data_IF_142849868447
#
_entry.id   IF_142849868447
#
_cell.length_a   1.000
_cell.length_b   1.000
_cell.length_c   1.000
_cell.angle_alpha   90.00
_cell.angle_beta   90.00
_cell.angle_gamma   90.00
#
_symmetry.space_group_name_H-M   'P 1'
#
loop_
_entity.id
_entity.type
_entity.pdbx_description
1 polymer ?
#
# COMPACT_ATOMS: atom_id res chain seq x y z
N UNK A 1 -31.45 -6.77 53.84
CA UNK A 1 -30.19 -6.11 52.27
C UNK A 1 -30.88 -7.03 51.17
N UNK A 2 -31.17 -7.82 50.89
CA UNK A 2 -31.91 -8.22 49.50
C UNK A 2 -33.07 -7.03 48.82
N UNK A 3 -33.77 -6.69 49.69
CA UNK A 3 -34.81 -5.70 48.96
C UNK A 3 -34.13 -4.40 48.57
N UNK A 4 -32.76 -4.12 49.55
CA UNK A 4 -32.17 -2.88 49.14
C UNK A 4 -31.45 -3.01 47.75
N UNK A 5 -30.54 -3.89 47.86
CA UNK A 5 -30.07 -4.06 46.37
C UNK A 5 -30.59 -4.46 45.43
N UNK A 6 -32.15 -5.10 45.36
CA UNK A 6 -33.06 -5.10 44.34
C UNK A 6 -33.80 -3.54 43.88
N UNK A 7 -33.83 -2.75 44.68
CA UNK A 7 -34.31 -1.53 44.96
C UNK A 7 -33.39 -0.42 44.22
N UNK A 8 -32.16 -0.37 45.03
CA UNK A 8 -31.11 -0.19 44.26
C UNK A 8 -29.99 -0.86 42.13
N UNK A 9 -30.59 -1.77 42.04
CA UNK A 9 -30.27 -2.69 40.95
C UNK A 9 -31.64 -2.01 39.60
N UNK A 10 -32.62 -1.74 40.76
CA UNK A 10 -33.75 -1.28 39.72
C UNK A 10 -33.75 0.15 39.33
N UNK A 11 -33.52 0.74 40.39
CA UNK A 11 -32.81 2.09 39.83
C UNK A 11 -31.79 2.49 38.92
N UNK A 12 -30.53 1.44 39.33
CA UNK A 12 -29.89 1.65 37.95
C UNK A 12 -30.37 0.98 36.48
N UNK A 13 -31.07 -0.04 36.54
CA UNK A 13 -31.93 -0.01 35.51
C UNK A 13 -32.78 1.37 34.54
N UNK A 14 -33.31 1.74 35.40
CA UNK A 14 -34.49 2.81 35.43
C UNK A 14 -33.70 4.21 34.96
N UNK A 15 -32.59 4.01 35.49
CA UNK A 15 -31.74 4.88 35.18
C UNK A 15 -31.03 5.06 33.85
N UNK A 16 -30.55 3.90 33.53
CA UNK A 16 -29.93 3.58 31.66
C UNK A 16 -31.36 3.61 30.86
N UNK A 17 -32.11 3.45 31.10
CA UNK A 17 -33.89 3.54 30.41
C UNK A 17 -33.48 4.96 30.56
N UNK A 18 -33.50 6.14 31.46
CA UNK A 18 -33.85 6.99 30.87
C UNK A 18 -32.71 7.73 29.70
N UNK A 19 -31.39 7.82 30.07
CA UNK A 19 -30.34 7.61 29.49
C UNK A 19 -30.54 7.55 27.55
N UNK A 20 -31.36 6.48 27.85
CA UNK A 20 -31.28 5.65 26.82
C UNK A 20 -32.82 6.81 26.10
N UNK A 21 -33.60 6.75 26.74
CA UNK A 21 -34.83 7.60 26.43
C UNK A 21 -34.45 9.26 25.82
N UNK A 22 -33.60 9.36 26.93
CA UNK A 22 -32.88 11.20 26.64
C UNK A 22 -32.12 10.77 24.76
N UNK A 23 -31.55 10.15 24.74
CA UNK A 23 -30.69 10.20 23.32
C UNK A 23 -31.53 10.12 22.78
N UNK A 24 -32.60 9.26 22.28
CA UNK A 24 -33.85 9.09 21.30
C UNK A 24 -34.74 10.32 21.45
N UNK A 25 -34.89 11.25 22.28
CA UNK A 25 -35.68 12.30 22.54
C UNK A 25 -37.30 11.74 22.60
N UNK A 26 -37.65 10.82 23.52
CA UNK A 26 -38.63 10.18 23.57
C UNK A 26 -39.84 10.40 24.64
N UNK A 27 -40.25 11.57 24.77
CA UNK A 27 -41.16 12.33 26.11
C UNK A 27 -41.59 10.86 26.80
N UNK A 28 -42.54 10.11 26.42
CA UNK A 28 -43.28 9.14 27.55
C UNK A 28 -42.25 7.82 28.05
N UNK A 29 -41.19 7.60 27.29
CA UNK A 29 -40.40 6.74 28.05
C UNK A 29 -39.56 7.53 28.99
N UNK A 30 -39.11 8.67 28.40
CA UNK A 30 -38.31 9.40 29.59
C UNK A 30 -39.31 9.60 30.74
N UNK A 31 -40.44 9.98 30.33
CA UNK A 31 -41.70 10.01 31.75
C UNK A 31 -41.60 8.58 32.93
N UNK A 32 -42.02 7.63 32.18
CA UNK A 32 -42.16 6.17 32.27
C UNK A 32 -40.47 6.00 33.58
N UNK A 33 -39.95 5.77 32.59
CA UNK A 33 -38.05 6.10 33.50
C UNK A 33 -38.55 6.74 34.70
N UNK A 34 -38.97 7.64 34.71
CA UNK A 34 -38.32 8.80 35.41
C UNK A 34 -39.41 8.39 37.01
N UNK A 35 -40.45 8.13 36.65
CA UNK A 35 -41.34 7.42 37.08
C UNK A 35 -41.02 6.10 37.87
N UNK A 36 -40.53 5.19 37.41
CA UNK A 36 -40.10 4.30 38.05
C UNK A 36 -38.58 4.46 38.85
N UNK A 37 -37.80 5.44 38.99
CA UNK A 37 -36.70 5.75 39.86
C UNK A 37 -37.73 6.02 40.91
N UNK A 38 -38.70 7.19 40.36
CA UNK A 38 -39.01 7.60 41.85
C UNK A 38 -39.95 6.97 42.90
N UNK A 39 -40.61 5.60 41.76
CA UNK A 39 -41.07 4.56 42.87
C UNK A 39 -40.21 3.76 44.23
N UNK A 40 -39.01 3.52 43.38
CA UNK A 40 -38.30 2.53 43.98
C UNK A 40 -37.05 3.75 44.51
N UNK A 41 -37.04 4.60 44.80
CA UNK A 41 -36.52 6.06 45.83
C UNK A 41 -37.81 5.75 46.98
N UNK A 42 -39.06 5.19 46.68
CA UNK A 42 -39.99 5.47 47.54
C UNK A 42 -40.02 3.70 48.34
N UNK A 43 -40.17 3.02 47.17
CA UNK A 43 -39.62 1.82 48.24
C UNK A 43 -38.73 1.80 49.54
N UNK A 44 -36.98 2.50 48.84
CA UNK A 44 -36.20 2.61 49.55
C UNK A 44 -36.39 3.41 50.61
N UNK A 45 -37.16 4.17 51.24
CA UNK A 45 -37.50 5.29 51.71
C UNK A 45 -38.09 4.58 52.90
N UNK A 46 -39.27 3.58 52.57
CA UNK A 46 -40.01 3.12 53.45
C UNK A 46 -39.30 1.59 53.88
N UNK A 47 -38.41 1.11 53.29
CA UNK A 47 -37.21 0.30 54.11
C UNK A 47 -36.08 0.96 54.65
N UNK A 48 -35.77 1.85 54.27
CA UNK A 48 -34.82 2.64 55.83
C UNK A 48 -35.17 3.18 56.95
N UNK A 49 -37.25 3.53 57.03
CA UNK A 49 -37.20 3.74 58.31
C UNK A 49 -38.11 2.34 58.55
N UNK A 50 -38.11 1.38 58.33
CA UNK A 50 -38.40 -0.62 58.26
C UNK A 50 -37.45 -0.56 59.43
N UNK A 51 -36.20 -0.40 58.83
CA UNK A 51 -35.23 -0.61 59.57
C UNK A 51 -34.14 -0.02 60.72
N UNK A 52 -35.11 1.42 61.01
CA UNK A 52 -34.98 2.55 62.06
C UNK A 52 -35.52 1.78 62.94
N UNK A 53 -37.04 1.52 63.13
CA UNK A 53 -37.55 0.67 63.89
C UNK A 53 -37.33 -0.74 64.36
N UNK A 54 -36.56 -1.30 63.86
CA UNK A 54 -36.00 -2.25 64.35
C UNK A 54 -36.71 -3.81 64.10
N UNK A 55 -37.80 -3.49 63.01
CA UNK A 55 -38.82 -4.42 62.82
C UNK A 55 -38.27 -5.54 61.99
N UNK A 56 -36.91 -5.57 61.61
CA UNK A 56 -36.82 -6.28 60.17
C UNK A 56 -35.60 -7.68 60.81
N UNK A 57 -36.57 -8.64 61.03
CA UNK A 57 -36.12 -9.69 61.61
C UNK A 57 -34.99 -10.48 60.24
N UNK A 58 -33.83 -9.90 60.23
CA UNK A 58 -33.26 -10.44 59.16
C UNK A 58 -31.57 -10.72 59.37
N UNK A 59 -31.13 -12.34 60.02
CA UNK A 59 -29.93 -12.45 60.22
C UNK A 59 -28.46 -11.67 59.00
N UNK A 60 -27.67 -10.85 60.22
CA UNK A 60 -26.98 -9.91 59.06
C UNK A 60 -26.03 -10.58 58.10
N UNK A 61 -25.50 -12.48 58.40
CA UNK A 61 -24.98 -13.04 57.15
C UNK A 61 -24.96 -13.54 56.10
N UNK A 62 -26.60 -13.61 56.40
CA UNK A 62 -27.46 -14.06 54.92
C UNK A 62 -27.61 -13.31 54.12
N UNK A 63 -27.60 -11.43 54.38
CA UNK A 63 -27.87 -10.33 53.82
C UNK A 63 -26.32 -10.00 53.12
N UNK A 64 -25.50 -10.08 53.86
CA UNK A 64 -23.71 -10.48 53.13
C UNK A 64 -23.64 -11.15 51.96
N UNK A 65 -24.43 -13.04 52.45
CA UNK A 65 -24.04 -13.63 51.21
C UNK A 65 -24.59 -13.53 50.04
N UNK A 66 -26.13 -12.68 49.80
CA UNK A 66 -26.75 -12.50 48.89
C UNK A 66 -26.46 -11.22 48.05
N UNK A 67 -25.40 -10.03 49.08
CA UNK A 67 -25.44 -9.27 48.12
C UNK A 67 -24.01 -9.49 47.29
N UNK A 68 -22.84 -10.86 47.94
CA UNK A 68 -21.82 -10.66 47.07
C UNK A 68 -22.57 -11.96 45.71
N UNK A 69 -23.60 -12.87 45.96
CA UNK A 69 -24.55 -13.92 44.85
C UNK A 69 -24.62 -12.55 43.76
N UNK A 70 -25.10 -11.57 43.88
CA UNK A 70 -26.05 -10.48 43.20
C UNK A 70 -24.29 -9.83 42.30
N UNK A 71 -23.25 -9.12 43.00
CA UNK A 71 -22.40 -9.06 42.32
C UNK A 71 -21.97 -9.66 41.90
N UNK A 72 -21.58 -10.85 41.93
CA UNK A 72 -21.26 -12.55 40.97
C UNK A 72 -22.32 -12.20 39.62
N UNK A 73 -23.07 -12.33 40.03
CA UNK A 73 -24.16 -12.22 38.89
C UNK A 73 -24.19 -11.08 37.94
N UNK A 74 -23.75 -10.25 38.53
CA UNK A 74 -23.34 -8.64 38.11
C UNK A 74 -22.23 -8.93 37.00
N UNK A 75 -21.01 -9.43 37.58
CA UNK A 75 -20.00 -9.68 37.21
C UNK A 75 -20.44 -10.72 35.71
N UNK A 76 -20.97 -11.75 35.66
CA UNK A 76 -21.50 -12.80 34.74
C UNK A 76 -21.93 -12.27 33.79
N UNK A 77 -22.91 -11.52 34.11
CA UNK A 77 -23.51 -10.67 33.04
C UNK A 77 -22.78 -9.62 32.02
N UNK A 78 -21.57 -9.32 32.33
CA UNK A 78 -20.84 -8.05 31.77
C UNK A 78 -19.84 -8.68 31.27
N UNK A 79 -19.41 -10.03 31.66
CA UNK A 79 -18.43 -10.77 31.11
C UNK A 79 -19.10 -11.64 29.33
N UNK A 80 -20.30 -11.98 29.52
CA UNK A 80 -20.97 -12.55 28.71
C UNK A 80 -21.34 -11.47 27.30
N UNK A 81 -21.52 -10.23 28.11
CA UNK A 81 -21.54 -9.57 26.82
C UNK A 81 -19.99 -9.50 26.09
N UNK A 82 -19.62 -8.97 26.55
CA UNK A 82 -18.09 -9.05 26.44
C UNK A 82 -17.28 -10.01 25.10
N UNK A 83 -18.29 -11.56 25.67
CA UNK A 83 -17.39 -12.15 24.82
C UNK A 83 -18.66 -12.17 23.58
N UNK A 84 -19.69 -11.51 23.73
CA UNK A 84 -20.59 -11.61 22.38
C UNK A 84 -19.97 -10.27 21.58
N UNK A 85 -19.62 -8.99 22.51
CA UNK A 85 -18.93 -8.31 21.50
C UNK A 85 -17.74 -8.89 20.69
N UNK A 86 -16.76 -9.31 21.72
CA UNK A 86 -15.73 -10.24 20.87
C UNK A 86 -16.08 -11.19 19.37
N UNK A 87 -16.73 -12.01 19.89
CA UNK A 87 -17.22 -12.59 18.65
C UNK A 87 -17.95 -12.18 17.23
N UNK A 88 -18.64 -10.93 18.05
CA UNK A 88 -18.92 -10.34 16.79
C UNK A 88 -17.51 -9.45 15.41
N UNK A 89 -16.71 -9.12 16.96
CA UNK A 89 -15.90 -8.62 15.66
C UNK A 89 -14.58 -9.66 15.30
N UNK A 90 -14.68 -10.99 15.95
CA UNK A 90 -14.11 -11.78 15.45
C UNK A 90 -14.62 -12.16 13.61
N UNK A 91 -15.95 -12.58 13.77
CA UNK A 91 -16.81 -12.70 12.63
C UNK A 91 -16.79 -11.77 11.32
N UNK A 92 -16.64 -10.50 11.93
CA UNK A 92 -16.40 -9.12 10.79
C UNK A 92 -14.69 -9.36 10.32
N UNK A 93 -13.95 -9.25 11.32
CA UNK A 93 -12.47 -9.39 10.76
C UNK A 93 -12.38 -10.61 9.54
N UNK A 94 -12.78 -11.82 10.20
CA UNK A 94 -12.87 -13.11 9.41
C UNK A 94 -13.74 -12.53 7.99
N UNK A 95 -14.69 -11.80 7.97
CA UNK A 95 -15.34 -11.73 6.66
C UNK A 95 -14.31 -10.65 5.66
N UNK A 96 -13.83 -9.65 6.47
CA UNK A 96 -12.93 -8.93 6.20
C UNK A 96 -11.61 -9.42 5.12
N UNK A 97 -10.64 -10.70 5.61
CA UNK A 97 -10.02 -11.46 5.36
C UNK A 97 -10.23 -12.35 4.39
N UNK A 98 -11.31 -12.89 4.44
CA UNK A 98 -11.77 -13.39 3.05
C UNK A 98 -11.56 -12.58 1.72
N UNK A 99 -12.35 -10.94 1.92
CA UNK A 99 -13.07 -10.28 0.90
C UNK A 99 -11.31 -9.80 0.69
N UNK A 100 -10.61 -9.58 1.18
CA UNK A 100 -8.94 -9.25 0.92
C UNK A 100 -8.17 -10.35 0.16
N UNK A 101 -8.32 -11.09 0.56
CA UNK A 101 -7.84 -12.57 -0.29
C UNK A 101 -8.08 -12.50 -1.55
N UNK A 102 -9.79 -12.41 -1.76
CA UNK A 102 -10.51 -12.04 -2.86
C UNK A 102 -10.09 -11.29 -3.98
N UNK A 103 -9.90 -10.48 -3.35
CA UNK A 103 -9.03 -9.03 -4.07
C UNK A 103 -7.61 -9.17 -4.13
N UNK A 104 -6.78 -10.19 -3.57
CA UNK A 104 -5.36 -10.42 -4.22
C UNK A 104 -5.34 -11.78 -4.37
N UNK A 105 -6.58 -12.35 -5.05
CA UNK A 105 -6.06 -13.38 -6.09
C UNK A 105 -6.73 -12.56 -7.26
N UNK A 106 -8.25 -12.10 -7.45
CA UNK A 106 -8.41 -11.16 -8.34
C UNK A 106 -6.88 -10.11 -9.28
N UNK A 107 -6.35 -9.46 -8.36
CA UNK A 107 -5.20 -8.45 -9.17
C UNK A 107 -4.08 -9.66 -8.90
N UNK A 108 -3.70 -10.85 -8.57
CA UNK A 108 -2.88 -11.80 -9.17
C UNK A 108 -3.17 -12.20 -10.28
N UNK A 109 -4.43 -12.54 -10.83
CA UNK A 109 -5.10 -13.06 -11.99
C UNK A 109 -4.96 -11.70 -13.27
N UNK A 110 -5.39 -11.06 -13.07
CA UNK A 110 -5.08 -9.43 -13.62
C UNK A 110 -3.54 -9.30 -13.77
N UNK A 111 -2.80 -9.23 -12.62
CA UNK A 111 -1.18 -9.12 -13.41
C UNK A 111 -0.64 -10.72 -13.90
N UNK A 112 -0.81 -11.46 -14.28
CA UNK A 112 -0.57 -12.92 -15.12
C UNK A 112 -1.12 -12.38 -16.48
N UNK A 113 -2.42 -12.12 -16.45
CA UNK A 113 -2.63 -11.62 -17.55
C UNK A 113 -1.94 -10.34 -18.32
N UNK A 114 -1.56 -9.56 -17.50
CA UNK A 114 -1.03 -8.44 -18.13
C UNK A 114 0.61 -8.88 -18.14
N UNK A 115 1.19 -9.69 -17.54
CA UNK A 115 2.73 -10.20 -18.08
C UNK A 115 2.46 -11.03 -19.20
N UNK A 116 1.53 -12.10 -19.67
CA UNK A 116 1.10 -12.91 -20.84
C UNK A 116 0.91 -11.89 -21.95
N UNK A 117 -0.10 -10.69 -21.78
CA UNK A 117 0.51 -9.60 -22.93
C UNK A 117 1.45 -8.88 -23.09
N UNK A 118 2.23 -8.70 -22.00
CA UNK A 118 3.39 -8.12 -21.98
C UNK A 118 4.42 -8.82 -22.78
N UNK A 119 4.35 -10.03 -22.61
CA UNK A 119 5.44 -11.51 -23.09
C UNK A 119 4.83 -11.89 -24.54
N UNK A 120 3.53 -11.77 -24.53
CA UNK A 120 2.80 -11.85 -25.78
C UNK A 120 3.44 -10.30 -27.18
N UNK A 121 3.41 -9.14 -26.09
CA UNK A 121 3.83 -8.10 -26.77
C UNK A 121 5.40 -8.19 -27.02
N UNK A 122 6.13 -9.12 -27.31
CA UNK A 122 6.95 -9.78 -27.77
C UNK A 122 7.27 -9.11 -29.12
N UNK A 123 7.21 -7.80 -29.39
CA UNK A 123 7.36 -6.97 -30.41
C UNK A 123 8.76 -6.62 -31.09
N UNK A 124 9.64 -7.80 -30.70
CA UNK A 124 11.03 -7.54 -31.50
C UNK A 124 11.57 -8.13 -32.56
N UNK A 125 10.48 -9.21 -32.92
CA UNK A 125 10.61 -9.30 -34.29
C UNK A 125 10.32 -8.72 -35.54
N UNK A 126 9.63 -7.38 -35.26
CA UNK A 126 10.04 -6.40 -36.01
C UNK A 126 11.28 -5.99 -36.52
N UNK A 127 12.41 -6.55 -35.52
CA UNK A 127 13.94 -5.79 -36.01
C UNK A 127 14.70 -6.58 -36.75
N UNK A 128 14.18 -7.86 -36.69
CA UNK A 128 14.72 -9.10 -37.36
C UNK A 128 14.83 -8.77 -39.26
N UNK A 129 14.31 -8.00 -39.56
CA UNK A 129 14.93 -7.41 -40.95
C UNK A 129 15.94 -6.36 -40.81
N UNK A 130 16.40 -5.80 -39.83
CA UNK A 130 17.32 -4.46 -39.94
C UNK A 130 18.32 -5.40 -40.34
N UNK A 131 19.19 -4.99 -41.46
CA UNK A 131 20.88 -5.26 -41.82
C UNK A 131 21.54 -4.17 -41.20
N UNK A 132 22.82 -4.06 -41.71
CA UNK A 132 23.62 -2.96 -41.34
C UNK A 132 23.77 -1.96 -42.30
N UNK A 133 24.22 -3.07 -44.06
CA UNK A 133 23.96 -2.26 -45.11
C UNK A 133 22.69 -1.47 -45.66
N UNK A 134 21.67 -1.71 -44.75
CA UNK A 134 20.46 -1.37 -45.22
C UNK A 134 19.95 -0.32 -44.30
N UNK A 135 20.03 0.02 -43.48
CA UNK A 135 20.36 1.38 -42.03
C UNK A 135 19.53 2.01 -43.14
N UNK A 136 18.13 2.67 -42.78
CA UNK A 136 17.69 3.51 -43.43
C UNK A 136 16.29 4.18 -41.96
N UNK A 137 16.39 5.71 -42.28
CA UNK A 137 15.64 6.16 -41.15
C UNK A 137 14.42 6.08 -40.73
N UNK A 138 13.71 4.84 -41.56
CA UNK A 138 12.32 4.34 -41.49
C UNK A 138 12.50 3.51 -39.99
N UNK A 139 13.51 2.64 -40.18
CA UNK A 139 14.29 1.99 -39.17
C UNK A 139 14.24 2.18 -37.72
N UNK A 140 14.76 3.43 -37.73
CA UNK A 140 15.59 4.32 -36.99
C UNK A 140 14.31 4.62 -36.14
N UNK A 141 13.16 5.70 -36.88
CA UNK A 141 11.86 6.01 -36.49
C UNK A 141 11.06 5.16 -35.52
N UNK A 142 10.97 3.53 -36.15
CA UNK A 142 10.20 2.45 -35.77
C UNK A 142 11.11 2.57 -34.52
N UNK A 143 12.20 2.30 -34.48
CA UNK A 143 12.88 1.81 -32.68
C UNK A 143 12.76 2.61 -31.96
N UNK A 144 12.61 4.53 -32.50
CA UNK A 144 11.96 5.59 -31.23
C UNK A 144 10.80 5.82 -30.86
N UNK A 145 9.54 5.30 -31.47
CA UNK A 145 8.71 4.98 -31.58
C UNK A 145 8.55 4.16 -30.40
N UNK A 146 8.97 3.04 -30.32
CA UNK A 146 9.05 1.77 -29.44
C UNK A 146 9.81 2.10 -28.35
N UNK A 147 10.73 2.59 -28.46
CA UNK A 147 11.72 3.08 -27.28
C UNK A 147 10.93 3.97 -26.61
N UNK A 148 10.09 5.25 -26.96
CA UNK A 148 9.13 6.07 -26.03
C UNK A 148 8.05 5.73 -25.70
N UNK A 149 7.32 4.66 -26.35
CA UNK A 149 6.03 3.79 -25.36
C UNK A 149 7.27 3.15 -23.81
N UNK A 150 8.11 2.65 -23.95
CA UNK A 150 8.94 2.16 -22.64
C UNK A 150 8.96 3.47 -21.79
N UNK A 151 9.69 4.25 -22.35
CA UNK A 151 9.95 6.18 -21.59
C UNK A 151 8.94 6.55 -20.88
N UNK A 152 7.87 6.29 -21.45
CA UNK A 152 5.94 7.07 -20.71
C UNK A 152 5.80 5.85 -20.00
N UNK A 153 5.93 4.86 -20.35
CA UNK A 153 5.56 3.97 -18.96
C UNK A 153 6.59 4.16 -17.58
N UNK A 154 7.48 4.31 -17.97
CA UNK A 154 8.51 4.69 -16.40
C UNK A 154 8.61 5.59 -16.01
N UNK A 155 7.79 6.95 -16.73
CA UNK A 155 7.62 7.92 -16.91
C UNK A 155 5.77 8.07 -15.50
N UNK A 156 5.20 7.49 -16.07
CA UNK A 156 3.90 7.24 -15.16
C UNK A 156 4.33 6.70 -13.57
N UNK A 157 5.72 5.50 -14.08
CA UNK A 157 6.01 5.39 -13.01
C UNK A 157 6.33 6.14 -12.12
N UNK A 158 7.42 6.76 -12.09
CA UNK A 158 8.12 8.03 -11.26
C UNK A 158 7.02 8.70 -11.39
N UNK A 159 5.79 8.99 -11.69
CA UNK A 159 5.41 10.46 -11.36
C UNK A 159 4.22 9.62 -10.23
N UNK A 160 3.83 8.68 -10.20
CA UNK A 160 3.11 7.76 -9.02
C UNK A 160 3.93 7.91 -8.17
N UNK A 161 5.55 7.32 -7.90
CA UNK A 161 6.48 7.69 -6.61
C UNK A 161 6.46 8.68 -5.83
N UNK A 162 6.40 9.53 -7.07
CA UNK A 162 6.20 10.80 -6.76
C UNK A 162 5.38 11.61 -5.90
N UNK A 163 3.89 11.43 -6.29
CA UNK A 163 2.71 11.62 -6.05
C UNK A 163 2.30 11.00 -4.74
N UNK A 164 3.05 9.85 -4.68
CA UNK A 164 3.38 9.07 -3.12
C UNK A 164 4.03 9.89 -2.02
N UNK A 165 4.69 10.21 -2.50
CA UNK A 165 5.95 10.61 -1.71
C UNK A 165 5.38 12.38 -1.54
N UNK A 166 4.65 12.48 -1.89
CA UNK A 166 4.08 14.03 -1.83
C UNK A 166 4.90 15.34 -2.60
N UNK A 167 5.59 14.86 -3.19
CA UNK A 167 6.41 15.95 -4.34
C UNK A 167 5.79 16.61 -5.46
N UNK A 168 5.62 17.56 -5.35
CA UNK A 168 5.12 18.08 -6.40
C UNK A 168 6.24 18.21 -7.88
N UNK A 169 5.35 18.02 -8.47
CA UNK A 169 5.83 16.84 -9.69
C UNK A 169 6.15 18.27 -10.56
N UNK A 170 5.72 19.22 -10.83
CA UNK A 170 5.55 20.57 -11.65
C UNK A 170 6.53 21.12 -11.36
N UNK A 171 7.37 21.27 -10.06
CA UNK A 171 8.14 22.10 -9.76
C UNK A 171 9.49 21.38 -9.40
N UNK A 172 9.28 20.22 -9.36
CA UNK A 172 10.68 19.21 -9.47
C UNK A 172 10.96 19.36 -11.14
N UNK A 173 10.11 19.11 -12.24
CA UNK A 173 10.35 19.10 -13.26
C UNK A 173 10.74 20.09 -14.03
N UNK A 174 10.52 21.46 -13.82
CA UNK A 174 11.52 22.33 -14.24
C UNK A 174 12.71 22.75 -13.05
N UNK A 175 12.97 22.15 -12.31
CA UNK A 175 14.39 21.74 -11.53
C UNK A 175 15.04 20.82 -12.18
N UNK A 176 14.56 20.00 -13.33
CA UNK A 176 15.90 18.83 -14.06
C UNK A 176 16.80 19.71 -14.22
N UNK A 177 18.24 19.63 -14.13
CA UNK A 177 19.08 19.97 -14.58
C UNK A 177 19.54 19.80 -16.44
N UNK A 178 19.29 20.83 -17.21
CA UNK A 178 19.69 20.20 -18.70
C UNK A 178 21.01 19.65 -19.04
N UNK A 179 21.35 18.32 -18.54
CA UNK A 179 22.82 17.49 -18.72
C UNK A 179 22.48 16.31 -19.45
N UNK A 180 22.18 16.51 -20.68
CA UNK A 180 22.54 15.56 -21.04
C UNK A 180 24.16 15.17 -21.96
N UNK A 181 24.66 14.82 -21.17
CA UNK A 181 26.33 14.51 -21.66
C UNK A 181 25.92 12.96 -22.28
N UNK A 182 26.07 12.80 -23.19
CA UNK A 182 26.31 11.31 -24.31
C UNK A 182 27.79 10.93 -23.46
N UNK A 183 27.48 10.09 -22.81
CA UNK A 183 28.65 9.39 -22.39
C UNK A 183 29.48 8.35 -23.74
N UNK A 184 30.01 9.10 -24.44
CA UNK A 184 31.30 8.25 -25.43
C UNK A 184 31.70 6.95 -25.01
N UNK A 185 31.35 5.89 -25.63
CA UNK A 185 32.01 4.64 -24.99
C UNK A 185 33.03 4.48 -25.99
N UNK A 186 33.94 4.92 -26.90
CA UNK A 186 34.52 4.80 -27.95
C UNK A 186 34.59 4.00 -28.58
N UNK A 187 32.91 3.71 -29.32
CA UNK A 187 32.38 2.42 -30.07
C UNK A 187 32.45 2.82 -31.19
N UNK A 188 33.28 1.84 -32.23
CA UNK A 188 32.89 2.56 -33.73
C UNK A 188 31.68 1.55 -33.84
N UNK A 189 30.99 2.56 -35.35
CA UNK A 189 29.54 2.53 -35.77
C UNK A 189 29.61 0.47 -35.62
N UNK A 190 30.45 -0.24 -36.26
CA UNK A 190 29.94 -1.72 -36.27
C UNK A 190 30.05 -2.04 -35.19
N UNK A 191 30.66 -2.25 -34.30
CA UNK A 191 30.57 -2.15 -32.63
C UNK A 191 28.98 -1.72 -31.99
N UNK A 192 28.54 -0.43 -32.13
CA UNK A 192 27.26 -0.04 -31.88
C UNK A 192 25.92 -0.99 -32.64
N UNK A 193 26.80 -1.26 -34.17
CA UNK A 193 25.57 -2.12 -34.74
C UNK A 193 25.48 -3.30 -34.03
N UNK A 194 26.87 -3.80 -33.70
CA UNK A 194 26.52 -5.47 -33.33
C UNK A 194 26.21 -5.58 -31.83
N UNK A 195 26.08 -4.36 -30.89
CA UNK A 195 25.90 -4.77 -29.69
C UNK A 195 24.14 -4.37 -29.76
N UNK A 196 23.58 -3.31 -30.90
CA UNK A 196 22.11 -3.84 -30.85
C UNK A 196 21.58 -4.81 -31.34
N UNK A 197 22.50 -5.82 -32.30
CA UNK A 197 22.05 -6.87 -32.70
C UNK A 197 21.81 -7.80 -31.64
N UNK A 198 23.04 -7.64 -31.04
CA UNK A 198 23.55 -8.99 -29.85
C UNK A 198 22.01 -8.51 -28.51
N UNK A 199 21.36 -7.71 -28.65
CA UNK A 199 20.62 -6.88 -27.04
C UNK A 199 19.06 -7.27 -27.84
N UNK A 200 18.50 -6.87 -29.02
CA UNK A 200 17.60 -6.56 -29.66
C UNK A 200 16.60 -7.45 -28.81
N UNK A 201 16.99 -8.61 -28.67
CA UNK A 201 15.97 -9.82 -27.72
C UNK A 201 16.12 -10.17 -26.77
N UNK A 202 17.17 -9.49 -25.96
CA UNK A 202 17.87 -9.68 -24.81
C UNK A 202 16.81 -9.52 -23.85
N UNK A 203 16.63 -10.24 -22.52
CA UNK A 203 15.60 -9.75 -21.52
C UNK A 203 16.34 -9.17 -20.65
N UNK A 204 16.37 -7.37 -20.28
CA UNK A 204 17.34 -6.84 -19.70
C UNK A 204 17.93 -7.58 -17.86
N UNK A 205 16.83 -7.88 -17.20
CA UNK A 205 17.23 -8.43 -16.25
C UNK A 205 18.36 -9.79 -16.04
N UNK A 206 17.55 -10.54 -17.13
CA UNK A 206 18.42 -11.47 -17.34
C UNK A 206 19.84 -11.42 -18.12
N UNK A 207 19.57 -10.37 -18.79
CA UNK A 207 21.21 -9.92 -19.65
C UNK A 207 22.20 -9.45 -18.23
N UNK A 208 21.71 -8.44 -17.46
CA UNK A 208 22.63 -7.58 -16.92
C UNK A 208 22.95 -8.35 -15.63
N UNK A 209 22.47 -9.78 -14.91
CA UNK A 209 22.76 -10.40 -14.63
C UNK A 209 23.89 -11.94 -15.03
N UNK A 210 23.41 -11.84 -16.23
CA UNK A 210 24.48 -12.90 -17.02
C UNK A 210 25.86 -11.57 -17.39
N UNK A 211 25.78 -10.18 -17.24
CA UNK A 211 26.77 -9.57 -18.19
C UNK A 211 26.76 -8.34 -17.20
N UNK A 212 27.26 -8.33 -16.06
CA UNK A 212 27.11 -7.06 -14.93
C UNK A 212 28.24 -5.98 -15.44
N UNK A 213 29.41 -6.51 -16.42
CA UNK A 213 30.14 -4.87 -16.95
C UNK A 213 30.59 -5.11 -18.39
N UNK A 214 29.14 -5.45 -19.03
CA UNK A 214 28.80 -5.06 -20.20
C UNK A 214 28.51 -3.27 -20.73
N UNK A 215 28.78 -2.58 -21.75
CA UNK A 215 29.11 -1.56 -21.92
C UNK A 215 27.55 -0.81 -21.58
N UNK A 216 26.25 -1.74 -21.78
CA UNK A 216 24.48 -1.49 -21.37
C UNK A 216 24.53 -1.78 -19.65
N UNK A 217 25.44 -2.44 -19.02
CA UNK A 217 25.42 -2.28 -17.74
C UNK A 217 25.83 -1.31 -17.23
N UNK A 218 27.22 -0.41 -17.76
CA UNK A 218 27.86 0.67 -17.31
C UNK A 218 27.15 2.15 -17.62
N UNK A 219 26.33 1.96 -18.79
CA UNK A 219 25.31 2.97 -19.26
C UNK A 219 24.11 3.20 -18.17
N UNK A 220 23.62 1.76 -18.00
CA UNK A 220 22.27 1.61 -16.81
C UNK A 220 22.97 2.41 -15.70
N UNK A 221 24.21 1.52 -15.27
CA UNK A 221 24.44 2.22 -13.76
C UNK A 221 24.69 3.86 -13.83
N UNK A 222 25.13 4.18 -14.78
CA UNK A 222 25.43 5.62 -14.79
C UNK A 222 24.33 6.72 -14.94
N UNK A 223 23.38 6.08 -15.97
CA UNK A 223 21.92 6.71 -16.16
C UNK A 223 20.93 6.72 -14.80
N UNK A 224 20.86 5.78 -14.73
CA UNK A 224 20.34 5.54 -13.13
C UNK A 224 20.71 6.51 -12.06
N UNK A 225 21.90 6.71 -11.79
CA UNK A 225 22.58 7.66 -10.64
C UNK A 225 21.98 9.23 -11.10
N UNK A 226 22.23 9.47 -11.91
CA UNK A 226 21.82 10.62 -12.85
C UNK A 226 19.93 11.29 -12.61
N UNK A 227 19.19 10.17 -12.95
CA UNK A 227 17.77 9.61 -13.23
C UNK A 227 17.33 10.07 -11.72
N UNK A 228 17.78 9.66 -11.35
CA UNK A 228 17.12 9.35 -9.14
C UNK A 228 18.02 9.61 -8.52
N UNK A 229 17.71 10.53 -8.04
CA UNK A 229 18.84 11.64 -7.50
C UNK A 229 18.34 11.53 -5.82
N UNK A 230 19.76 10.94 -5.30
CA UNK A 230 19.33 10.31 -3.41
C UNK A 230 17.99 10.77 -3.45
N UNK A 231 17.62 12.49 -2.86
CA UNK A 231 16.21 12.60 -2.39
C UNK A 231 15.29 12.22 -3.03
N UNK A 232 15.28 11.84 -3.99
CA UNK A 232 13.79 11.05 -4.66
C UNK A 232 13.91 9.72 -4.06
N UNK A 233 15.32 9.14 -4.29
CA UNK A 233 15.06 8.05 -3.64
C UNK A 233 14.62 7.67 -2.51
N UNK A 234 15.69 8.03 -1.62
CA UNK A 234 15.20 8.03 -0.26
C UNK A 234 13.47 8.79 0.14
N UNK A 235 12.98 9.69 -0.72
CA UNK A 235 11.63 9.63 -0.49
C UNK A 235 10.53 9.10 -1.11
N UNK A 236 10.98 7.66 -2.02
CA UNK A 236 10.42 6.52 -2.28
C UNK A 236 10.30 5.78 -1.72
N UNK A 237 11.41 5.46 -0.97
CA UNK A 237 11.65 3.65 -0.53
C UNK A 237 12.38 4.11 0.54
N UNK A 238 12.52 5.12 1.44
CA UNK A 238 12.71 5.42 2.87
C UNK A 238 14.29 5.28 3.23
N UNK A 239 15.57 4.83 1.89
CA UNK A 239 16.50 4.79 2.10
C UNK A 239 17.00 4.82 0.89
N UNK A 240 18.86 4.82 1.01
CA UNK A 240 19.53 4.71 -0.31
C UNK A 240 20.28 2.97 -0.78
N UNK A 241 19.48 2.37 -0.18
CA UNK A 241 20.21 0.54 -0.50
C UNK A 241 20.19 0.80 -1.92
N UNK A 242 19.16 0.98 -2.83
CA UNK A 242 19.31 0.31 -4.28
C UNK A 242 20.41 1.71 -4.70
N UNK A 243 20.36 2.71 -4.69
CA UNK A 243 21.67 3.39 -4.90
C UNK A 243 23.12 2.83 -4.52
N UNK A 244 23.01 2.60 -3.17
CA UNK A 244 24.72 1.87 -2.99
C UNK A 244 24.69 0.81 -3.91
N UNK A 245 23.86 -0.26 -3.87
CA UNK A 245 24.34 -1.38 -4.92
C UNK A 245 23.97 -1.42 -6.05
N UNK A 246 23.41 0.17 -6.54
CA UNK A 246 24.07 0.11 -7.90
C UNK A 246 25.47 0.72 -8.46
N UNK A 247 25.65 1.82 -6.97
CA UNK A 247 26.91 2.63 -7.45
C UNK A 247 28.28 1.22 -7.46
N UNK A 248 27.83 0.07 -6.55
CA UNK A 248 28.26 -0.76 -6.61
C UNK A 248 28.44 -2.29 -7.63
N UNK A 249 27.97 -1.58 -8.94
CA UNK A 249 27.85 -2.45 -9.97
C UNK A 249 26.85 -3.67 -9.97
N UNK A 250 25.75 -3.42 -8.75
CA UNK A 250 24.67 -4.76 -8.27
C UNK A 250 23.79 -3.91 -9.27
N UNK A 251 22.54 -4.77 -9.78
CA UNK A 251 21.32 -4.91 -10.36
C UNK A 251 19.82 -5.14 -9.00
N UNK A 252 19.54 -4.03 -8.52
CA UNK A 252 18.26 -4.10 -7.42
C UNK A 252 17.46 -5.18 -7.85
N UNK A 253 16.55 -6.09 -7.24
CA UNK A 253 15.35 -6.96 -7.83
C UNK A 253 14.16 -6.16 -7.34
N UNK A 254 14.13 -4.97 -7.60
CA UNK A 254 12.84 -3.90 -7.31
C UNK A 254 11.69 -3.78 -8.35
N UNK A 255 10.47 -3.69 -8.25
CA UNK A 255 9.43 -3.35 -9.56
C UNK A 255 10.03 -2.01 -10.24
N UNK A 256 10.16 -0.90 -9.09
CA UNK A 256 10.96 0.38 -9.97
C UNK A 256 12.18 0.28 -10.45
N UNK A 257 13.31 -0.62 -9.80
CA UNK A 257 14.48 -0.82 -10.92
C UNK A 257 13.93 -1.94 -12.17
N UNK A 258 13.59 -2.61 -12.47
CA UNK A 258 12.97 -3.37 -13.31
C UNK A 258 12.27 -2.98 -14.57
N UNK A 259 11.11 -2.17 -14.18
CA UNK A 259 10.84 -1.07 -15.15
C UNK A 259 12.03 0.19 -15.32
N UNK A 260 12.66 0.48 -14.76
CA UNK A 260 14.09 1.00 -15.16
C UNK A 260 14.68 0.81 -16.22
N UNK A 261 15.42 -0.61 -15.98
CA UNK A 261 16.22 -1.22 -16.54
C UNK A 261 15.06 -1.66 -18.00
N UNK A 262 14.49 -2.26 -18.36
CA UNK A 262 13.30 -2.41 -19.42
C UNK A 262 13.30 -0.86 -20.33
N UNK A 263 13.03 0.21 -19.81
CA UNK A 263 13.15 1.57 -20.65
C UNK A 263 14.96 1.84 -20.64
N UNK A 264 15.81 1.31 -20.02
CA UNK A 264 16.91 1.88 -20.19
C UNK A 264 17.75 1.06 -21.51
N UNK A 265 17.07 -0.36 -21.37
CA UNK A 265 17.55 -1.33 -22.63
C UNK A 265 17.40 -0.48 -24.03
N UNK A 266 15.98 -0.35 -23.83
CA UNK A 266 15.17 0.34 -24.97
C UNK A 266 16.19 1.27 -25.42
N UNK A 267 16.60 2.01 -24.32
CA UNK A 267 16.80 3.57 -25.02
C UNK A 267 18.49 3.52 -25.47
N UNK A 268 19.40 2.15 -24.55
CA UNK A 268 20.56 1.93 -25.71
C UNK A 268 20.37 1.43 -26.68
N UNK A 269 19.58 0.68 -26.97
CA UNK A 269 19.12 -0.12 -28.65
C UNK A 269 18.71 1.61 -29.46
N UNK A 270 18.27 2.06 -29.27
CA UNK A 270 17.91 3.47 -29.87
C UNK A 270 19.00 4.02 -29.98
N UNK A 271 20.24 4.39 -28.77
CA UNK A 271 21.52 4.78 -28.78
C UNK A 271 21.96 4.28 -29.39
N UNK A 272 22.31 2.59 -29.75
CA UNK A 272 23.22 2.20 -30.55
C UNK A 272 23.14 1.89 -32.43
N UNK A 273 21.78 2.17 -32.99
CA UNK A 273 21.08 2.24 -33.75
C UNK A 273 21.35 3.56 -34.20
N UNK A 274 21.40 5.15 -33.75
CA UNK A 274 22.10 6.26 -33.60
C UNK A 274 23.11 6.49 -34.30
N UNK A 275 24.13 6.17 -33.26
CA UNK A 275 25.48 6.07 -33.60
C UNK A 275 26.18 5.08 -34.66
N UNK A 276 25.42 3.78 -35.06
CA UNK A 276 25.66 2.87 -35.93
C UNK A 276 25.62 3.65 -37.63
N UNK A 277 24.51 4.52 -37.36
CA UNK A 277 23.52 5.52 -38.83
C UNK A 277 24.47 6.99 -38.87
N UNK A 278 24.98 7.35 -37.47
CA UNK A 278 25.89 8.60 -37.94
C UNK A 278 26.78 8.44 -38.87
N UNK A 279 27.06 9.65 -40.19
CA UNK A 279 28.02 9.64 -41.09
C UNK A 279 29.18 10.39 -39.81
N UNK A 280 30.07 9.71 -39.69
CA UNK A 280 31.40 10.62 -39.21
C UNK A 280 31.45 12.17 -39.71
N UNK A 281 31.09 12.89 -39.23
CA UNK A 281 31.04 14.60 -39.81
C UNK A 281 32.90 14.74 -40.06
N UNK A 282 33.67 14.16 -40.96
CA UNK A 282 34.77 14.36 -41.49
C UNK A 282 34.98 15.89 -41.42
N UNK A 283 35.35 16.22 -40.32
CA UNK A 283 35.80 17.39 -40.49
C UNK A 283 37.02 17.34 -41.00
N UNK A 284 37.27 18.48 -42.23
CA UNK A 284 38.15 18.56 -43.36
C UNK A 284 38.49 20.48 -43.13
#
# INVERSE_FOLDING_TARGET
>A
MAMVFDSVTSIKAAYTELQIAQNSYNNNAIQAADQAVVEQLKVLSELKRKLLKHELDVSPQVSLMLAEIQEQQSLIRIDEINIKKLESNIKRKVADIVLHHKQLKDCTILNRSMEKKLNESGLLSMFDNIKFTTLNPSDFVQVLHFTMKYVRSFVRLMMKEMEIAKWDVDVTAKNIEPGFVSHDFGLTKEEYFNEFKSLKTAKPKSFLVQNPYSFFAKFAIVKYIKLVHPRMECSFFGNLNQKKLVINGGFPDTTFFIAYEEMGMRFWLLRCLGFSMSEQVSLF
#
